data_IF_458317131130
#
_entry.id   IF_458317131130
#
_cell.length_a   1.000
_cell.length_b   1.000
_cell.length_c   1.000
_cell.angle_alpha   90.00
_cell.angle_beta   90.00
_cell.angle_gamma   90.00
#
_symmetry.space_group_name_H-M   'P 1'
#
loop_
_entity.id
_entity.type
_entity.pdbx_description
1 polymer ?
2 polymer ?
3 water ?
#
# COMPACT_ATOMS: atom_id res chain seq x y z
N UNK A 12 -4.27 -16.55 19.06
CA UNK A 12 -3.06 -17.26 18.74
C UNK A 12 -2.64 -17.01 17.29
N UNK A 13 -3.49 -17.37 16.35
CA UNK A 13 -3.08 -17.54 14.99
C UNK A 13 -4.24 -17.38 14.01
N UNK A 14 -3.95 -16.88 12.82
CA UNK A 14 -4.94 -16.87 11.75
C UNK A 14 -4.29 -17.47 10.51
N UNK A 15 -5.07 -18.25 9.78
CA UNK A 15 -4.56 -18.91 8.60
C UNK A 15 -4.26 -17.91 7.49
N UNK A 16 -3.23 -18.15 6.72
CA UNK A 16 -2.84 -17.24 5.64
C UNK A 16 -3.95 -17.04 4.61
N UNK A 17 -4.81 -18.04 4.44
CA UNK A 17 -5.85 -17.97 3.42
C UNK A 17 -6.85 -16.83 3.67
N UNK A 18 -6.99 -16.42 4.94
CA UNK A 18 -7.86 -15.30 5.29
C UNK A 18 -7.38 -13.96 4.71
N UNK A 19 -6.13 -13.92 4.31
CA UNK A 19 -5.51 -12.68 3.85
C UNK A 19 -5.14 -12.74 2.37
N UNK A 20 -5.51 -13.82 1.70
CA UNK A 20 -5.13 -14.00 0.29
C UNK A 20 -6.29 -13.77 -0.68
N UNK A 21 -7.29 -13.01 -0.25
CA UNK A 21 -8.49 -12.79 -1.06
C UNK A 21 -8.61 -11.31 -1.44
N UNK A 22 -8.26 -10.97 -2.70
CA UNK A 22 -8.18 -9.55 -3.08
C UNK A 22 -9.50 -8.80 -2.95
N UNK A 23 -10.63 -9.43 -3.22
CA UNK A 23 -11.89 -8.69 -3.13
C UNK A 23 -12.09 -8.11 -1.72
N UNK A 24 -12.03 -8.97 -0.72
CA UNK A 24 -12.31 -8.55 0.65
C UNK A 24 -11.20 -7.67 1.25
N UNK A 25 -9.95 -7.96 0.92
CA UNK A 25 -8.86 -7.09 1.36
C UNK A 25 -9.06 -5.68 0.83
N UNK A 26 -9.40 -5.59 -0.45
CA UNK A 26 -9.66 -4.32 -1.09
C UNK A 26 -10.87 -3.57 -0.52
N UNK A 27 -11.96 -4.28 -0.23
CA UNK A 27 -13.11 -3.64 0.40
C UNK A 27 -12.73 -3.09 1.78
N UNK A 28 -11.92 -3.84 2.52
CA UNK A 28 -11.43 -3.38 3.82
C UNK A 28 -10.66 -2.08 3.67
N UNK A 29 -9.72 -2.05 2.72
CA UNK A 29 -8.96 -0.82 2.44
C UNK A 29 -9.89 0.30 1.98
N UNK A 30 -10.91 -0.05 1.20
CA UNK A 30 -11.87 0.92 0.69
C UNK A 30 -12.69 1.53 1.82
N UNK A 31 -13.09 0.70 2.77
CA UNK A 31 -13.80 1.17 3.96
C UNK A 31 -12.95 2.17 4.75
N UNK A 32 -11.70 1.79 5.04
CA UNK A 32 -10.77 2.69 5.71
C UNK A 32 -10.59 3.99 4.93
N UNK A 33 -10.42 3.88 3.61
CA UNK A 33 -10.24 5.08 2.81
C UNK A 33 -11.42 6.04 3.00
N UNK A 34 -12.63 5.53 2.90
CA UNK A 34 -13.82 6.37 2.96
C UNK A 34 -13.93 7.07 4.31
N UNK A 35 -13.66 6.33 5.37
CA UNK A 35 -13.68 6.95 6.71
C UNK A 35 -12.57 7.99 6.87
N UNK A 36 -11.36 7.66 6.43
CA UNK A 36 -10.26 8.62 6.53
C UNK A 36 -10.60 9.95 5.83
N UNK A 37 -11.43 9.89 4.79
CA UNK A 37 -11.88 11.12 4.14
C UNK A 37 -12.67 12.00 5.11
N UNK A 38 -13.35 11.38 6.07
CA UNK A 38 -14.15 12.12 7.05
C UNK A 38 -13.32 12.47 8.27
N UNK A 39 -12.06 12.05 8.26
CA UNK A 39 -11.14 12.28 9.38
C UNK A 39 -10.18 13.43 9.10
N UNK A 40 -10.46 14.59 9.70
CA UNK A 40 -9.68 15.79 9.46
C UNK A 40 -8.53 15.97 10.44
N UNK A 41 -8.40 15.03 11.37
CA UNK A 41 -7.36 15.12 12.39
C UNK A 41 -6.06 14.41 11.97
N UNK A 42 -5.15 15.15 11.35
CA UNK A 42 -3.89 14.57 10.87
C UNK A 42 -2.84 14.50 11.96
N UNK A 43 -3.18 15.01 13.14
CA UNK A 43 -2.21 15.14 14.25
C UNK A 43 -2.16 13.92 15.15
N UNK A 44 -3.20 13.08 15.11
CA UNK A 44 -3.29 11.94 16.00
C UNK A 44 -3.42 10.63 15.22
N UNK A 45 -2.47 9.73 15.39
CA UNK A 45 -2.54 8.37 14.83
C UNK A 45 -2.79 7.35 15.94
N UNK A 46 -3.78 6.47 15.73
CA UNK A 46 -4.21 5.52 16.77
C UNK A 46 -3.39 4.24 16.79
N UNK A 47 -3.17 3.67 15.60
CA UNK A 47 -2.56 2.35 15.51
C UNK A 47 -1.19 2.39 14.88
N UNK A 48 -0.15 2.01 15.58
CA UNK A 48 1.21 2.06 15.06
C UNK A 48 2.10 1.69 16.21
N UNK A 49 3.38 1.94 16.14
CA UNK A 49 4.06 2.66 17.22
C UNK A 49 3.90 2.26 18.69
N UNK A 50 3.32 3.13 19.47
CA UNK A 50 3.13 2.92 20.88
C UNK A 50 2.41 1.62 21.26
N UNK A 51 1.54 1.15 20.39
CA UNK A 51 0.60 0.10 20.69
C UNK A 51 1.33 -1.16 21.03
N UNK A 52 2.48 -1.35 20.43
CA UNK A 52 3.23 -2.59 20.63
C UNK A 52 4.41 -2.39 21.58
N UNK A 53 4.51 -1.21 22.17
CA UNK A 53 5.56 -0.96 23.14
C UNK A 53 5.44 -1.89 24.35
N UNK A 54 6.47 -2.69 24.57
CA UNK A 54 6.50 -3.59 25.71
C UNK A 54 5.83 -4.93 25.44
N UNK A 55 5.41 -5.14 24.20
CA UNK A 55 4.74 -6.37 23.80
C UNK A 55 5.65 -7.17 22.85
N UNK A 56 5.81 -8.47 23.11
CA UNK A 56 6.67 -9.32 22.28
C UNK A 56 6.02 -9.67 20.94
N UNK A 57 6.85 -10.00 19.94
CA UNK A 57 6.32 -10.38 18.64
C UNK A 57 5.29 -11.50 18.77
N UNK A 58 5.52 -12.40 19.71
CA UNK A 58 4.67 -13.56 19.87
C UNK A 58 3.37 -13.22 20.57
N UNK A 59 3.33 -12.06 21.22
CA UNK A 59 2.12 -11.61 21.90
C UNK A 59 1.29 -10.67 21.05
N UNK A 60 1.84 -10.29 19.89
CA UNK A 60 1.20 -9.29 19.06
C UNK A 60 -0.16 -9.72 18.53
N UNK A 61 -0.30 -10.97 18.13
CA UNK A 61 -1.59 -11.43 17.61
C UNK A 61 -2.69 -11.28 18.66
N UNK A 62 -2.39 -11.63 19.91
CA UNK A 62 -3.36 -11.51 21.00
C UNK A 62 -3.70 -10.04 21.26
N UNK A 63 -2.70 -9.17 21.16
CA UNK A 63 -2.98 -7.74 21.35
C UNK A 63 -3.95 -7.25 20.28
N UNK A 64 -3.74 -7.70 19.04
CA UNK A 64 -4.56 -7.23 17.93
C UNK A 64 -5.96 -7.85 17.98
N UNK A 65 -6.08 -9.01 18.63
CA UNK A 65 -7.41 -9.56 18.92
C UNK A 65 -8.18 -8.59 19.81
N UNK A 66 -7.54 -8.09 20.85
CA UNK A 66 -8.22 -7.17 21.77
C UNK A 66 -8.60 -5.87 21.07
N UNK A 67 -7.68 -5.38 20.24
CA UNK A 67 -7.93 -4.18 19.46
C UNK A 67 -9.07 -4.42 18.47
N UNK A 68 -9.05 -5.58 17.83
CA UNK A 68 -10.09 -5.95 16.89
C UNK A 68 -11.46 -6.02 17.57
N UNK A 69 -11.52 -6.68 18.72
CA UNK A 69 -12.79 -6.82 19.43
C UNK A 69 -13.29 -5.49 20.01
N UNK A 70 -12.39 -4.66 20.54
CA UNK A 70 -12.76 -3.27 20.86
C UNK A 70 -13.40 -2.55 19.68
N UNK A 71 -12.75 -2.63 18.51
CA UNK A 71 -13.19 -1.91 17.33
C UNK A 71 -14.58 -2.38 16.86
N UNK A 72 -14.76 -3.70 16.74
CA UNK A 72 -16.08 -4.27 16.47
C UNK A 72 -17.16 -3.76 17.43
N UNK A 73 -16.90 -3.81 18.74
CA UNK A 73 -17.95 -3.60 19.73
C UNK A 73 -18.24 -2.12 20.01
N UNK A 74 -17.21 -1.29 19.95
CA UNK A 74 -17.34 0.11 20.38
C UNK A 74 -17.13 1.11 19.25
N UNK A 75 -16.67 0.63 18.11
CA UNK A 75 -16.46 1.55 17.00
C UNK A 75 -17.38 1.25 15.83
N UNK A 76 -17.23 0.06 15.26
CA UNK A 76 -17.99 -0.33 14.10
C UNK A 76 -19.48 -0.46 14.41
N UNK A 77 -19.80 -0.91 15.62
CA UNK A 77 -21.19 -1.09 16.01
C UNK A 77 -21.98 0.24 16.02
N UNK A 78 -21.48 1.24 16.75
CA UNK A 78 -22.22 2.51 16.81
C UNK A 78 -22.31 3.18 15.44
N UNK A 79 -21.33 2.91 14.57
CA UNK A 79 -21.22 3.55 13.26
C UNK A 79 -21.74 2.67 12.11
N UNK A 80 -22.58 1.68 12.43
CA UNK A 80 -22.98 0.68 11.44
C UNK A 80 -23.74 1.24 10.23
N UNK A 81 -24.27 2.46 10.35
CA UNK A 81 -25.02 3.12 9.27
C UNK A 81 -24.10 3.77 8.23
N UNK A 82 -22.87 4.08 8.64
CA UNK A 82 -21.99 4.91 7.82
C UNK A 82 -21.23 4.10 6.77
N UNK A 83 -20.70 4.81 5.77
CA UNK A 83 -19.75 4.23 4.82
C UNK A 83 -20.28 2.98 4.11
N UNK A 84 -21.52 3.05 3.66
CA UNK A 84 -22.06 1.93 2.90
C UNK A 84 -21.64 2.05 1.45
N UNK A 85 -21.57 0.92 0.73
CA UNK A 85 -21.92 -0.45 1.13
C UNK A 85 -20.73 -1.22 1.73
N UNK A 86 -19.59 -0.56 1.89
CA UNK A 86 -18.39 -1.22 2.39
C UNK A 86 -18.54 -1.77 3.80
N UNK A 87 -19.12 -0.96 4.67
CA UNK A 87 -19.33 -1.36 6.06
C UNK A 87 -20.03 -2.72 6.17
N UNK A 88 -21.11 -2.93 5.41
CA UNK A 88 -21.90 -4.15 5.56
C UNK A 88 -21.20 -5.41 5.03
N UNK A 89 -20.17 -5.22 4.20
CA UNK A 89 -19.40 -6.34 3.66
C UNK A 89 -18.19 -6.63 4.53
N UNK A 90 -17.61 -5.58 5.11
CA UNK A 90 -16.34 -5.71 5.82
C UNK A 90 -16.51 -6.15 7.26
N UNK A 91 -17.51 -5.62 7.95
CA UNK A 91 -17.74 -6.05 9.33
C UNK A 91 -17.94 -7.56 9.54
N UNK A 92 -18.76 -8.21 8.70
CA UNK A 92 -18.94 -9.65 8.86
C UNK A 92 -17.64 -10.42 8.64
N UNK A 93 -16.78 -9.89 7.78
CA UNK A 93 -15.45 -10.47 7.55
C UNK A 93 -14.60 -10.35 8.79
N UNK A 94 -14.53 -9.15 9.36
CA UNK A 94 -13.73 -8.93 10.57
C UNK A 94 -14.31 -9.71 11.74
N UNK A 95 -15.63 -9.88 11.76
CA UNK A 95 -16.28 -10.62 12.84
C UNK A 95 -15.90 -12.10 12.79
N UNK A 96 -15.77 -12.63 11.57
CA UNK A 96 -15.32 -14.02 11.39
C UNK A 96 -13.90 -14.20 11.91
N UNK A 97 -13.03 -13.25 11.58
CA UNK A 97 -11.65 -13.28 12.08
C UNK A 97 -11.66 -13.26 13.60
N UNK A 98 -12.49 -12.42 14.21
CA UNK A 98 -12.64 -12.42 15.66
C UNK A 98 -13.09 -13.79 16.18
N UNK A 99 -14.08 -14.39 15.53
CA UNK A 99 -14.60 -15.68 15.98
C UNK A 99 -13.47 -16.72 15.95
N UNK A 100 -12.62 -16.63 14.93
CA UNK A 100 -11.47 -17.53 14.78
C UNK A 100 -10.49 -17.42 15.93
N UNK A 101 -10.32 -16.20 16.44
CA UNK A 101 -9.37 -15.95 17.53
C UNK A 101 -9.98 -16.19 18.90
N UNK A 102 -11.31 -16.26 18.96
CA UNK A 102 -12.05 -16.25 20.22
C UNK A 102 -11.22 -16.61 21.46
N UNK A 112 -0.04 -6.06 30.93
CA UNK A 112 0.61 -5.09 30.05
C UNK A 112 -0.12 -4.90 28.73
N UNK A 113 -0.64 -5.98 28.17
CA UNK A 113 -1.47 -5.89 26.99
C UNK A 113 -2.64 -4.95 27.30
N UNK A 114 -3.29 -5.17 28.43
CA UNK A 114 -4.44 -4.35 28.83
C UNK A 114 -4.06 -2.87 28.85
N UNK A 115 -2.84 -2.58 29.30
CA UNK A 115 -2.37 -1.22 29.42
C UNK A 115 -2.35 -0.51 28.07
N UNK A 116 -1.76 -1.18 27.07
CA UNK A 116 -1.64 -0.58 25.74
C UNK A 116 -2.99 -0.43 25.04
N UNK A 117 -3.85 -1.43 25.18
CA UNK A 117 -5.19 -1.33 24.60
C UNK A 117 -5.99 -0.22 25.26
N UNK A 118 -5.83 -0.06 26.57
CA UNK A 118 -6.61 0.95 27.27
C UNK A 118 -6.24 2.33 26.74
N UNK A 119 -4.96 2.52 26.39
CA UNK A 119 -4.53 3.83 25.91
C UNK A 119 -5.23 4.17 24.60
N UNK A 120 -5.32 3.19 23.72
CA UNK A 120 -6.05 3.37 22.46
C UNK A 120 -7.51 3.69 22.72
N UNK A 121 -8.13 2.97 23.65
CA UNK A 121 -9.52 3.26 24.03
C UNK A 121 -9.67 4.68 24.54
N UNK A 122 -8.73 5.10 25.38
CA UNK A 122 -8.76 6.44 25.99
C UNK A 122 -8.70 7.50 24.91
N UNK A 123 -7.88 7.25 23.90
CA UNK A 123 -7.63 8.22 22.87
C UNK A 123 -8.87 8.35 22.00
N UNK A 124 -9.48 7.22 21.65
CA UNK A 124 -10.70 7.24 20.86
C UNK A 124 -11.78 8.02 21.63
N UNK A 125 -11.88 7.77 22.93
CA UNK A 125 -12.86 8.43 23.78
C UNK A 125 -12.60 9.94 23.86
N UNK A 126 -11.34 10.32 24.07
CA UNK A 126 -10.97 11.73 24.15
C UNK A 126 -11.37 12.48 22.88
N UNK A 127 -11.23 11.82 21.73
CA UNK A 127 -11.52 12.47 20.44
C UNK A 127 -13.02 12.58 20.15
N UNK A 128 -13.82 11.86 20.92
CA UNK A 128 -15.26 11.87 20.72
C UNK A 128 -15.69 11.04 19.53
N UNK A 129 -16.83 11.36 18.94
CA UNK A 129 -17.30 10.61 17.78
C UNK A 129 -16.27 10.60 16.67
N UNK A 130 -15.53 11.69 16.53
CA UNK A 130 -14.47 11.79 15.54
C UNK A 130 -13.36 10.75 15.78
N UNK A 131 -13.25 10.27 17.02
CA UNK A 131 -12.30 9.23 17.34
C UNK A 131 -12.74 7.87 16.80
N UNK A 132 -14.04 7.63 16.84
CA UNK A 132 -14.63 6.42 16.26
C UNK A 132 -14.46 6.44 14.74
N UNK A 133 -14.73 7.58 14.12
CA UNK A 133 -14.45 7.73 12.70
C UNK A 133 -12.97 7.50 12.42
N UNK A 134 -12.09 8.09 13.24
CA UNK A 134 -10.64 7.89 13.07
C UNK A 134 -10.27 6.40 13.06
N UNK A 135 -10.84 5.65 14.00
CA UNK A 135 -10.53 4.24 14.12
C UNK A 135 -10.95 3.47 12.87
N UNK A 136 -12.11 3.82 12.32
CA UNK A 136 -12.57 3.16 11.10
C UNK A 136 -11.64 3.53 9.96
N UNK A 137 -11.16 4.77 9.95
CA UNK A 137 -10.23 5.20 8.92
C UNK A 137 -8.88 4.50 9.02
N UNK A 138 -8.61 3.89 10.17
CA UNK A 138 -7.35 3.19 10.38
C UNK A 138 -7.51 1.68 10.29
N UNK A 139 -8.60 1.22 9.70
CA UNK A 139 -8.80 -0.22 9.57
C UNK A 139 -7.76 -0.87 8.69
N UNK A 140 -7.17 -0.10 7.77
CA UNK A 140 -6.10 -0.63 6.92
C UNK A 140 -4.92 -1.00 7.81
N UNK A 141 -4.65 -0.14 8.78
CA UNK A 141 -3.57 -0.35 9.74
C UNK A 141 -3.91 -1.48 10.70
N UNK A 142 -5.16 -1.54 11.14
CA UNK A 142 -5.58 -2.62 12.04
C UNK A 142 -5.47 -3.94 11.28
N UNK A 143 -5.95 -3.94 10.04
CA UNK A 143 -6.02 -5.18 9.28
C UNK A 143 -4.60 -5.70 9.00
N UNK A 144 -3.71 -4.82 8.56
CA UNK A 144 -2.36 -5.27 8.22
C UNK A 144 -1.52 -5.61 9.45
N UNK A 145 -1.79 -4.96 10.59
CA UNK A 145 -1.13 -5.36 11.84
C UNK A 145 -1.61 -6.74 12.27
N UNK A 146 -2.90 -6.99 12.06
CA UNK A 146 -3.51 -8.28 12.36
C UNK A 146 -2.81 -9.35 11.50
N UNK A 147 -2.63 -9.04 10.22
CA UNK A 147 -1.99 -9.97 9.29
C UNK A 147 -0.56 -10.26 9.70
N UNK A 148 0.22 -9.22 9.97
CA UNK A 148 1.62 -9.41 10.34
C UNK A 148 1.76 -10.19 11.65
N UNK A 149 0.89 -9.92 12.60
CA UNK A 149 0.99 -10.53 13.91
C UNK A 149 0.55 -11.99 13.96
N UNK A 150 -0.46 -12.34 13.14
CA UNK A 150 -1.21 -13.57 13.33
C UNK A 150 -0.89 -14.70 12.36
N UNK A 151 -0.28 -14.38 11.22
CA UNK A 151 -0.02 -15.41 10.21
C UNK A 151 1.11 -16.34 10.63
N UNK B 3 -13.11 28.29 -1.91
CA UNK B 3 -13.33 27.76 -3.25
C UNK B 3 -12.09 27.05 -3.81
N UNK B 4 -11.52 26.12 -3.04
CA UNK B 4 -10.19 25.58 -3.37
C UNK B 4 -10.19 24.78 -4.67
N UNK B 5 -11.29 24.08 -4.91
CA UNK B 5 -11.42 23.18 -6.04
C UNK B 5 -11.43 23.96 -7.34
N UNK B 6 -11.59 25.27 -7.25
CA UNK B 6 -11.57 26.09 -8.44
C UNK B 6 -10.15 26.47 -8.87
N UNK B 7 -9.21 26.37 -7.94
CA UNK B 7 -7.81 26.61 -8.29
C UNK B 7 -6.97 25.33 -8.35
N UNK B 8 -7.38 24.31 -7.62
CA UNK B 8 -6.62 23.08 -7.51
C UNK B 8 -7.47 21.85 -7.62
N UNK B 9 -6.95 20.82 -8.29
CA UNK B 9 -7.67 19.56 -8.39
C UNK B 9 -6.71 18.42 -8.62
N UNK B 10 -7.19 17.19 -8.40
CA UNK B 10 -6.38 15.99 -8.53
C UNK B 10 -5.03 16.09 -7.84
N UNK B 11 -5.05 16.55 -6.59
CA UNK B 11 -3.84 16.61 -5.77
C UNK B 11 -3.62 15.23 -5.16
N UNK B 12 -2.58 14.56 -5.61
CA UNK B 12 -2.44 13.15 -5.28
C UNK B 12 -1.00 12.70 -5.51
N UNK B 13 -0.57 11.74 -4.71
CA UNK B 13 0.71 11.09 -4.89
C UNK B 13 0.60 10.07 -6.01
N UNK B 14 1.55 10.09 -6.93
CA UNK B 14 1.73 8.98 -7.84
C UNK B 14 2.92 8.22 -7.33
N UNK B 15 2.76 6.92 -7.12
CA UNK B 15 3.76 6.13 -6.41
C UNK B 15 4.02 4.81 -7.16
N UNK B 16 5.28 4.58 -7.53
CA UNK B 16 5.69 3.33 -8.19
C UNK B 16 6.98 2.81 -7.60
N UNK B 17 6.99 1.55 -7.16
CA UNK B 17 8.15 0.99 -6.48
C UNK B 17 8.72 1.98 -5.46
N UNK B 18 7.83 2.66 -4.75
CA UNK B 18 8.18 3.52 -3.64
C UNK B 18 8.85 4.85 -4.03
N UNK B 19 8.86 5.17 -5.33
CA UNK B 19 9.22 6.52 -5.77
C UNK B 19 7.93 7.31 -5.74
N UNK B 20 7.85 8.31 -4.88
CA UNK B 20 6.57 8.94 -4.56
C UNK B 20 6.54 10.40 -4.96
N UNK B 21 5.79 10.70 -6.01
CA UNK B 21 5.80 12.04 -6.60
C UNK B 21 4.45 12.71 -6.37
N UNK B 22 4.46 13.84 -5.68
CA UNK B 22 3.24 14.61 -5.50
C UNK B 22 2.88 15.28 -6.82
N UNK B 23 1.63 15.15 -7.25
CA UNK B 23 1.18 15.78 -8.50
C UNK B 23 -0.16 16.47 -8.32
N UNK B 24 -0.41 17.51 -9.12
CA UNK B 24 -1.68 18.24 -9.09
C UNK B 24 -1.97 18.89 -10.44
N UNK B 25 -3.20 19.39 -10.59
CA UNK B 25 -3.52 20.20 -11.76
C UNK B 25 -4.23 21.46 -11.33
N UNK B 26 -4.31 22.44 -12.23
CA UNK B 26 -5.04 23.68 -11.97
C UNK B 26 -6.55 23.46 -12.16
N UNK B 27 -7.34 24.19 -11.41
CA UNK B 27 -8.78 24.09 -11.52
C UNK B 27 -9.32 24.95 -12.66
N UNK B 28 -10.65 24.93 -12.85
CA UNK B 28 -11.37 25.69 -13.88
C UNK B 28 -11.26 27.21 -13.73
N UNK B 29 -11.21 27.73 -12.51
CA UNK B 29 -11.33 29.17 -12.26
C UNK B 29 -10.10 30.04 -12.59
N UNK B 30 -9.03 29.41 -13.04
CA UNK B 30 -7.85 30.15 -13.46
C UNK B 30 -6.63 29.35 -13.08
N UNK B 31 -5.43 29.83 -13.36
CA UNK B 31 -5.16 31.08 -14.08
C UNK B 31 -3.66 31.08 -14.38
N UNK B 32 -3.26 31.55 -15.58
CA UNK B 32 -1.89 31.36 -16.07
C UNK B 32 -0.81 32.00 -15.19
N UNK B 33 -1.22 32.88 -14.28
CA UNK B 33 -0.29 33.62 -13.45
C UNK B 33 -0.15 32.99 -12.05
N UNK B 34 0.00 31.67 -11.99
CA UNK B 34 -0.11 30.95 -10.70
C UNK B 34 1.16 30.19 -10.30
N UNK B 35 1.49 30.25 -9.02
CA UNK B 35 2.64 29.50 -8.50
C UNK B 35 2.21 28.61 -7.32
N UNK B 36 2.94 27.53 -7.09
CA UNK B 36 2.55 26.52 -6.11
C UNK B 36 3.62 26.32 -5.05
N UNK B 37 3.21 26.07 -3.82
CA UNK B 37 4.16 25.77 -2.74
C UNK B 37 3.75 24.53 -1.97
N UNK B 38 4.70 23.62 -1.78
CA UNK B 38 4.42 22.29 -1.27
C UNK B 38 4.93 22.10 0.14
N UNK B 39 4.12 21.49 0.99
CA UNK B 39 4.52 21.12 2.33
C UNK B 39 4.09 19.68 2.60
N UNK B 40 4.74 19.03 3.57
CA UNK B 40 4.35 17.67 3.90
C UNK B 40 4.41 17.45 5.40
N UNK B 41 3.73 16.41 5.86
CA UNK B 41 3.79 16.04 7.25
C UNK B 41 3.53 14.55 7.41
N UNK B 42 3.95 14.05 8.56
CA UNK B 42 3.72 12.67 8.94
C UNK B 42 2.41 12.58 9.70
N UNK B 43 1.56 11.64 9.32
CA UNK B 43 0.32 11.36 10.04
C UNK B 43 0.65 11.01 11.47
N UNK B 44 0.04 11.73 12.41
CA UNK B 44 0.31 11.49 13.83
C UNK B 44 1.28 12.48 14.44
N UNK B 45 1.89 13.33 13.61
CA UNK B 45 2.73 14.44 14.06
C UNK B 45 2.03 15.77 13.80
N UNK B 46 2.53 16.85 14.39
CA UNK B 46 1.82 18.14 14.33
C UNK B 46 2.31 19.12 13.24
N UNK B 47 3.61 19.13 12.96
CA UNK B 47 4.19 20.21 12.16
C UNK B 47 4.30 19.90 10.66
N UNK B 48 3.85 20.85 9.84
CA UNK B 48 4.03 20.76 8.40
C UNK B 48 5.44 21.23 8.05
N UNK B 49 6.03 20.62 7.01
CA UNK B 49 7.38 21.00 6.59
C UNK B 49 7.41 21.46 5.13
N UNK B 50 8.02 22.61 4.88
CA UNK B 50 8.15 23.09 3.50
C UNK B 50 9.18 22.27 2.75
N UNK B 51 8.84 21.88 1.53
CA UNK B 51 9.78 21.17 0.69
C UNK B 51 10.67 22.17 -0.09
N UNK B 52 11.94 22.20 0.26
CA UNK B 52 12.89 23.05 -0.43
C UNK B 52 12.99 22.61 -1.89
N UNK B 53 12.88 23.56 -2.81
CA UNK B 53 12.85 23.25 -4.23
C UNK B 53 11.44 23.18 -4.80
N UNK B 54 10.43 23.13 -3.94
CA UNK B 54 9.05 23.15 -4.42
C UNK B 54 8.30 24.32 -3.78
N UNK B 55 8.95 25.48 -3.75
CA UNK B 55 8.35 26.71 -3.24
C UNK B 55 8.13 27.73 -4.36
N UNK B 56 6.88 28.16 -4.54
CA UNK B 56 6.49 29.09 -5.59
C UNK B 56 6.97 28.65 -6.98
N UNK B 57 6.72 27.38 -7.28
CA UNK B 57 7.04 26.78 -8.57
C UNK B 57 5.84 26.88 -9.51
N UNK B 58 6.11 26.83 -10.81
CA UNK B 58 5.04 26.77 -11.79
C UNK B 58 4.84 25.35 -12.29
N UNK B 59 5.80 24.47 -12.01
CA UNK B 59 5.64 23.08 -12.41
C UNK B 59 4.62 22.39 -11.49
N UNK B 60 3.91 21.41 -12.02
CA UNK B 60 2.81 20.79 -11.26
C UNK B 60 3.16 19.44 -10.62
N UNK B 61 4.43 19.26 -10.28
CA UNK B 61 4.79 18.10 -9.49
C UNK B 61 5.97 18.38 -8.59
N UNK B 62 6.14 17.52 -7.61
CA UNK B 62 7.17 17.67 -6.60
C UNK B 62 7.53 16.29 -6.08
N UNK B 63 8.78 15.88 -6.29
CA UNK B 63 9.23 14.57 -5.85
C UNK B 63 9.43 14.52 -4.34
N UNK B 64 8.62 13.73 -3.64
CA UNK B 64 8.74 13.62 -2.17
C UNK B 64 9.18 12.20 -1.71
N UNK B 65 9.92 11.50 -2.57
CA UNK B 65 10.28 10.11 -2.29
C UNK B 65 10.93 9.91 -0.92
N UNK B 66 12.03 10.60 -0.68
CA UNK B 66 12.74 10.44 0.59
C UNK B 66 11.93 10.97 1.77
N UNK B 67 11.22 12.08 1.56
CA UNK B 67 10.41 12.67 2.63
C UNK B 67 9.29 11.72 3.08
N UNK B 68 8.93 10.79 2.20
CA UNK B 68 7.86 9.84 2.50
C UNK B 68 8.39 8.40 2.47
N UNK B 69 9.66 8.22 2.85
CA UNK B 69 10.32 6.94 2.72
C UNK B 69 10.47 6.12 3.99
N UNK B 70 9.76 6.49 5.05
CA UNK B 70 9.78 5.67 6.25
C UNK B 70 8.60 4.70 6.18
N UNK B 71 8.91 3.41 6.02
CA UNK B 71 7.88 2.40 5.79
C UNK B 71 6.92 2.18 6.97
N UNK B 72 7.24 2.75 8.12
CA UNK B 72 6.35 2.64 9.29
C UNK B 72 5.41 3.84 9.42
N UNK B 73 5.58 4.89 8.62
CA UNK B 73 4.71 6.06 8.72
C UNK B 73 3.69 6.17 7.59
N UNK B 74 2.71 7.05 7.77
CA UNK B 74 1.82 7.48 6.71
C UNK B 74 1.98 8.98 6.66
N UNK B 75 1.55 9.60 5.57
CA UNK B 75 1.85 11.00 5.32
C UNK B 75 0.71 11.76 4.66
N UNK B 76 0.84 13.08 4.67
CA UNK B 76 0.01 13.97 3.89
C UNK B 76 0.91 15.00 3.21
N UNK B 77 0.47 15.53 2.08
CA UNK B 77 1.12 16.68 1.48
C UNK B 77 0.04 17.71 1.25
N UNK B 78 0.45 18.96 1.05
CA UNK B 78 -0.50 19.97 0.64
C UNK B 78 0.12 20.94 -0.35
N UNK B 79 -0.72 21.51 -1.19
CA UNK B 79 -0.28 22.39 -2.24
C UNK B 79 -1.04 23.70 -2.03
N UNK B 80 -0.30 24.80 -2.01
CA UNK B 80 -0.93 26.12 -1.90
C UNK B 80 -0.69 26.86 -3.20
N UNK B 81 -1.77 27.20 -3.90
CA UNK B 81 -1.68 27.93 -5.15
C UNK B 81 -1.85 29.42 -4.87
N UNK B 82 -1.02 30.26 -5.48
CA UNK B 82 -1.22 31.70 -5.39
C UNK B 82 -1.17 32.34 -6.78
N UNK B 83 -2.25 33.02 -7.18
CA UNK B 83 -2.31 33.71 -8.46
C UNK B 83 -1.80 35.14 -8.33
N UNK B 84 -1.32 35.70 -9.43
CA UNK B 84 -0.78 37.06 -9.40
C UNK B 84 -1.76 38.12 -8.87
N UNK B 85 -3.05 37.85 -8.94
CA UNK B 85 -4.03 38.78 -8.41
C UNK B 85 -4.19 38.65 -6.90
N UNK B 86 -3.51 37.67 -6.31
CA UNK B 86 -3.59 37.44 -4.89
C UNK B 86 -4.60 36.38 -4.48
N UNK B 87 -5.33 35.82 -5.45
CA UNK B 87 -6.25 34.73 -5.13
C UNK B 87 -5.42 33.52 -4.73
N UNK B 88 -5.88 32.79 -3.72
CA UNK B 88 -5.11 31.68 -3.19
C UNK B 88 -6.00 30.52 -2.78
N UNK B 89 -5.45 29.31 -2.83
CA UNK B 89 -6.17 28.14 -2.37
C UNK B 89 -5.17 27.10 -1.89
N UNK B 90 -5.53 26.36 -0.84
CA UNK B 90 -4.71 25.25 -0.38
C UNK B 90 -5.54 23.96 -0.42
N UNK B 91 -4.91 22.87 -0.86
CA UNK B 91 -5.57 21.59 -0.90
C UNK B 91 -4.61 20.48 -0.49
N UNK B 92 -5.09 19.57 0.36
CA UNK B 92 -4.29 18.51 0.92
C UNK B 92 -4.58 17.20 0.17
N UNK B 93 -3.59 16.31 0.09
CA UNK B 93 -3.84 14.96 -0.43
C UNK B 93 -4.70 14.17 0.55
N UNK B 94 -5.24 13.04 0.09
CA UNK B 94 -5.78 12.05 1.01
C UNK B 94 -4.58 11.45 1.75
N UNK B 95 -4.85 10.65 2.78
CA UNK B 95 -3.78 10.05 3.55
C UNK B 95 -2.99 9.09 2.67
N UNK B 96 -1.66 9.17 2.75
CA UNK B 96 -0.81 8.38 1.86
C UNK B 96 -0.14 7.24 2.61
N UNK B 97 -0.31 6.02 2.08
CA UNK B 97 0.29 4.84 2.67
C UNK B 97 1.12 4.14 1.60
N UNK B 98 2.43 4.30 1.65
CA UNK B 98 3.28 3.82 0.57
C UNK B 98 3.13 2.31 0.36
N UNK B 99 3.06 1.55 1.45
CA UNK B 99 2.92 0.11 1.34
C UNK B 99 1.65 -0.26 0.59
N UNK B 100 0.53 0.39 0.90
CA UNK B 100 -0.74 0.10 0.28
C UNK B 100 -0.86 0.67 -1.12
N UNK B 101 -0.42 1.89 -1.29
CA UNK B 101 -0.66 2.68 -2.47
C UNK B 101 0.34 2.57 -3.61
N UNK B 102 1.55 2.19 -3.31
CA UNK B 102 2.58 2.12 -4.35
C UNK B 102 2.32 0.96 -5.30
N UNK B 103 2.46 1.23 -6.59
CA UNK B 103 2.28 0.24 -7.64
C UNK B 103 3.57 -0.56 -7.78
N UNK B 104 3.48 -1.86 -8.06
CA UNK B 104 4.68 -2.64 -8.31
C UNK B 104 4.94 -2.69 -9.83
N UNK B 105 6.15 -2.34 -10.24
CA UNK B 105 6.51 -2.36 -11.65
C UNK B 105 6.77 -3.81 -12.07
N UNK B 106 6.59 -4.12 -13.36
CA UNK B 106 7.01 -5.45 -13.84
C UNK B 106 8.46 -5.72 -13.47
N UNK B 107 8.79 -6.96 -13.08
CA UNK B 107 10.15 -7.29 -12.68
C UNK B 107 11.05 -7.31 -13.90
N UNK B 108 12.34 -7.02 -13.72
CA UNK B 108 13.33 -7.28 -14.76
C UNK B 108 13.61 -8.78 -14.75
N UNK B 109 13.58 -9.39 -15.92
CA UNK B 109 13.75 -10.83 -15.99
C UNK B 109 14.77 -11.18 -17.08
N UNK B 110 15.58 -12.20 -16.80
CA UNK B 110 16.51 -12.73 -17.80
C UNK B 110 15.90 -14.00 -18.39
N UNK B 111 15.60 -13.99 -19.68
CA UNK B 111 15.12 -15.21 -20.33
C UNK B 111 16.20 -15.81 -21.23
N UNK B 112 16.65 -17.01 -20.87
CA UNK B 112 17.75 -17.67 -21.58
C UNK B 112 17.26 -18.90 -22.35
N UNK B 113 17.66 -19.01 -23.60
CA UNK B 113 17.24 -20.10 -24.46
C UNK B 113 18.19 -21.28 -24.36
N UNK B 114 17.61 -22.49 -24.24
CA UNK B 114 18.36 -23.73 -24.38
C UNK B 114 17.73 -24.54 -25.50
N UNK B 115 18.29 -25.71 -25.79
CA UNK B 115 17.75 -26.51 -26.89
C UNK B 115 16.34 -27.04 -26.61
N UNK B 116 16.07 -27.47 -25.39
CA UNK B 116 14.76 -28.02 -25.05
C UNK B 116 14.21 -27.42 -23.76
N UNK B 117 14.64 -26.19 -23.47
CA UNK B 117 14.14 -25.50 -22.29
C UNK B 117 14.32 -23.98 -22.41
N UNK B 118 13.58 -23.25 -21.57
CA UNK B 118 13.82 -21.81 -21.41
C UNK B 118 14.12 -21.53 -19.92
N UNK B 119 15.22 -20.87 -19.65
CA UNK B 119 15.56 -20.54 -18.29
C UNK B 119 15.08 -19.11 -18.03
N UNK B 120 14.52 -18.86 -16.84
CA UNK B 120 14.09 -17.51 -16.49
C UNK B 120 14.67 -17.16 -15.13
N UNK B 121 15.33 -16.01 -15.06
CA UNK B 121 15.89 -15.52 -13.82
C UNK B 121 15.22 -14.20 -13.49
N UNK B 122 14.50 -14.16 -12.38
CA UNK B 122 13.89 -12.90 -11.96
C UNK B 122 14.90 -12.13 -11.12
N UNK B 123 15.14 -10.88 -11.48
CA UNK B 123 16.07 -10.10 -10.69
C UNK B 123 15.30 -9.40 -9.58
N UNK B 124 15.91 -9.31 -8.39
CA UNK B 124 15.32 -8.54 -7.30
C UNK B 124 15.12 -7.09 -7.72
N UNK B 125 14.08 -6.45 -7.19
CA UNK B 125 13.77 -5.07 -7.52
C UNK B 125 14.29 -4.12 -6.44
N UNK B 126 15.34 -3.34 -6.77
CA UNK B 126 15.78 -2.30 -5.82
C UNK B 126 14.74 -1.21 -5.73
N UNK B 127 14.67 -0.55 -4.58
CA UNK B 127 13.76 0.58 -4.37
C UNK B 127 14.53 1.75 -3.77
N UNK B 128 13.90 2.93 -3.73
CA UNK B 128 14.61 4.03 -3.07
C UNK B 128 14.54 3.96 -1.55
N UNK B 129 14.02 2.87 -0.99
CA UNK B 129 13.89 2.79 0.46
C UNK B 129 15.25 2.55 1.09
N UNK B 130 15.60 3.41 2.03
CA UNK B 130 16.95 3.47 2.58
C UNK B 130 17.06 2.74 3.92
N UNK B 131 18.07 1.87 4.01
CA UNK B 131 18.42 1.21 5.27
C UNK B 131 19.79 0.53 5.14
N UNK B 136 19.93 0.32 0.29
CA UNK B 136 18.63 0.28 -0.37
C UNK B 136 17.95 -1.08 -0.24
N UNK B 137 16.71 -1.07 0.23
CA UNK B 137 15.90 -2.29 0.28
C UNK B 137 15.33 -2.65 -1.09
N UNK B 138 15.16 -3.95 -1.34
CA UNK B 138 14.43 -4.43 -2.51
C UNK B 138 12.97 -4.68 -2.13
N UNK B 139 12.10 -4.85 -3.14
CA UNK B 139 10.73 -5.26 -2.89
C UNK B 139 10.73 -6.54 -2.05
N UNK B 140 11.64 -7.44 -2.39
CA UNK B 140 11.76 -8.71 -1.70
C UNK B 140 12.05 -8.52 -0.20
N UNK B 141 12.87 -7.53 0.16
CA UNK B 141 13.15 -7.23 1.57
C UNK B 141 11.93 -6.65 2.29
N UNK B 142 11.10 -5.94 1.54
CA UNK B 142 9.97 -5.20 2.11
C UNK B 142 8.73 -6.06 2.31
N UNK B 143 8.43 -6.90 1.32
CA UNK B 143 7.22 -7.71 1.34
C UNK B 143 7.59 -9.17 1.51
N UNK B 144 7.45 -9.69 2.73
CA UNK B 144 7.95 -11.03 3.06
C UNK B 144 7.23 -12.13 2.28
N UNK B 145 6.01 -11.85 1.84
CA UNK B 145 5.22 -12.85 1.13
C UNK B 145 5.19 -12.62 -0.38
N UNK B 146 6.19 -11.93 -0.90
CA UNK B 146 6.26 -11.68 -2.31
C UNK B 146 6.65 -12.98 -3.01
N UNK B 147 5.99 -13.28 -4.11
CA UNK B 147 6.42 -14.39 -4.95
C UNK B 147 6.23 -14.05 -6.41
N UNK B 148 6.74 -14.91 -7.29
CA UNK B 148 6.65 -14.68 -8.72
C UNK B 148 5.71 -15.69 -9.37
N UNK B 149 4.95 -15.23 -10.35
CA UNK B 149 4.13 -16.14 -11.15
C UNK B 149 4.65 -16.12 -12.59
N UNK B 150 5.06 -17.29 -13.07
CA UNK B 150 5.65 -17.39 -14.40
C UNK B 150 4.81 -18.32 -15.27
N UNK B 151 4.56 -17.89 -16.50
CA UNK B 151 3.79 -18.68 -17.45
C UNK B 151 4.55 -18.76 -18.76
N UNK B 152 4.56 -19.96 -19.33
CA UNK B 152 5.18 -20.14 -20.63
C UNK B 152 4.11 -20.64 -21.60
N UNK B 153 3.81 -19.83 -22.61
CA UNK B 153 2.79 -20.20 -23.59
C UNK B 153 3.34 -21.18 -24.63
N UNK B 154 2.90 -22.43 -24.53
CA UNK B 154 3.20 -23.43 -25.55
C UNK B 154 1.99 -24.29 -25.85
N UNK B 159 -0.23 -24.17 -21.91
CA UNK B 159 0.35 -23.20 -20.99
C UNK B 159 1.01 -23.88 -19.80
N UNK B 160 2.30 -23.63 -19.61
CA UNK B 160 3.00 -24.16 -18.44
C UNK B 160 3.05 -23.06 -17.40
N UNK B 161 2.93 -23.43 -16.12
CA UNK B 161 3.04 -22.44 -15.07
C UNK B 161 3.98 -22.88 -13.95
N UNK B 162 4.77 -21.93 -13.46
CA UNK B 162 5.64 -22.14 -12.32
C UNK B 162 5.53 -20.93 -11.40
N UNK B 163 5.96 -21.07 -10.15
CA UNK B 163 5.87 -19.97 -9.22
C UNK B 163 6.60 -20.26 -7.93
N UNK B 164 6.88 -19.22 -7.16
CA UNK B 164 7.60 -19.38 -5.91
C UNK B 164 8.37 -18.13 -5.52
N UNK B 165 9.14 -18.25 -4.43
CA UNK B 165 9.91 -17.15 -3.90
C UNK B 165 11.33 -17.14 -4.48
N UNK B 166 11.75 -18.28 -5.00
CA UNK B 166 13.09 -18.41 -5.56
C UNK B 166 13.26 -17.56 -6.81
N UNK B 167 14.52 -17.36 -7.21
CA UNK B 167 14.85 -16.45 -8.30
C UNK B 167 14.83 -17.10 -9.71
N UNK B 168 15.25 -18.35 -9.81
CA UNK B 168 15.40 -18.95 -11.14
C UNK B 168 14.54 -20.18 -11.37
N UNK B 169 14.00 -20.25 -12.59
CA UNK B 169 13.07 -21.28 -13.00
C UNK B 169 13.44 -21.76 -14.39
N UNK B 170 13.26 -23.05 -14.65
CA UNK B 170 13.52 -23.57 -15.99
C UNK B 170 12.34 -24.41 -16.46
N UNK B 171 11.79 -24.06 -17.62
CA UNK B 171 10.71 -24.82 -18.23
C UNK B 171 11.28 -25.88 -19.17
N UNK B 172 11.06 -27.14 -18.84
CA UNK B 172 11.62 -28.25 -19.61
C UNK B 172 10.59 -28.86 -20.57
N UNK B 173 11.06 -29.77 -21.43
CA UNK B 173 10.16 -30.51 -22.28
C UNK B 173 9.69 -29.76 -23.50
N UNK B 174 10.48 -28.80 -23.96
CA UNK B 174 10.13 -27.96 -25.10
C UNK B 174 10.70 -28.44 -26.41
N UNK B 175 9.97 -28.18 -27.47
CA UNK B 175 10.45 -28.50 -28.80
C UNK B 175 11.59 -27.55 -29.19
N UNK B 176 12.64 -28.08 -29.80
CA UNK B 176 13.76 -27.23 -30.22
C UNK B 176 13.40 -26.26 -31.36
N UNK B 177 14.20 -25.21 -31.52
CA UNK B 177 14.07 -24.29 -32.65
C UNK B 177 12.63 -23.75 -32.76
N UNK B 178 12.02 -23.44 -31.62
CA UNK B 178 10.60 -23.09 -31.55
C UNK B 178 10.39 -21.82 -30.71
N UNK B 179 9.45 -20.97 -31.11
CA UNK B 179 9.25 -19.69 -30.41
C UNK B 179 8.21 -19.82 -29.29
N UNK B 180 8.50 -19.24 -28.13
CA UNK B 180 7.57 -19.28 -27.01
C UNK B 180 7.41 -17.88 -26.44
N UNK B 181 6.36 -17.67 -25.67
CA UNK B 181 6.17 -16.39 -24.99
C UNK B 181 6.08 -16.63 -23.49
N UNK B 182 6.98 -16.02 -22.73
CA UNK B 182 6.97 -16.10 -21.27
C UNK B 182 6.43 -14.82 -20.63
N UNK B 183 5.68 -14.97 -19.55
CA UNK B 183 5.19 -13.83 -18.79
C UNK B 183 5.52 -14.05 -17.32
N UNK B 184 6.01 -13.00 -16.67
CA UNK B 184 6.44 -13.08 -15.29
C UNK B 184 5.82 -11.91 -14.55
N UNK B 185 5.14 -12.19 -13.45
CA UNK B 185 4.57 -11.11 -12.67
C UNK B 185 4.92 -11.27 -11.20
N UNK B 186 4.93 -10.16 -10.46
CA UNK B 186 5.15 -10.16 -9.03
C UNK B 186 3.78 -10.17 -8.38
N UNK B 187 3.63 -10.96 -7.33
CA UNK B 187 2.40 -10.97 -6.54
C UNK B 187 2.76 -10.74 -5.08
N UNK B 188 1.95 -9.94 -4.38
CA UNK B 188 2.02 -9.87 -2.93
C UNK B 188 0.60 -10.05 -2.40
N UNK B 189 0.19 -11.31 -2.25
CA UNK B 189 -1.21 -11.67 -1.99
C UNK B 189 -1.80 -10.95 -0.79
N UNK B 190 -0.99 -10.78 0.25
CA UNK B 190 -1.44 -10.17 1.51
C UNK B 190 -1.85 -8.69 1.36
N UNK B 191 -1.25 -8.00 0.43
CA UNK B 191 -1.59 -6.61 0.17
C UNK B 191 -2.45 -6.48 -1.09
N UNK B 192 -2.95 -7.62 -1.56
CA UNK B 192 -3.72 -7.66 -2.80
C UNK B 192 -3.01 -6.91 -3.92
N UNK B 193 -1.68 -7.05 -3.96
CA UNK B 193 -0.85 -6.36 -4.95
C UNK B 193 -0.39 -7.29 -6.07
N UNK B 194 -0.34 -6.75 -7.28
CA UNK B 194 0.17 -7.50 -8.42
C UNK B 194 0.82 -6.55 -9.42
N UNK B 195 1.93 -6.96 -10.03
CA UNK B 195 2.53 -6.13 -11.07
C UNK B 195 1.91 -6.52 -12.40
N UNK B 196 2.03 -5.62 -13.38
CA UNK B 196 1.76 -5.98 -14.76
C UNK B 196 2.88 -6.96 -15.13
N UNK B 197 2.67 -7.79 -16.17
CA UNK B 197 3.70 -8.79 -16.41
C UNK B 197 4.88 -8.23 -17.20
N UNK B 198 6.06 -8.79 -16.97
CA UNK B 198 7.16 -8.65 -17.92
C UNK B 198 7.01 -9.80 -18.91
N UNK B 199 7.21 -9.54 -20.19
CA UNK B 199 7.07 -10.61 -21.18
C UNK B 199 8.34 -10.78 -21.99
N UNK B 200 8.65 -12.02 -22.34
CA UNK B 200 9.76 -12.29 -23.24
C UNK B 200 9.37 -13.30 -24.32
N UNK B 201 9.63 -12.93 -25.57
CA UNK B 201 9.42 -13.82 -26.68
C UNK B 201 10.79 -14.35 -27.07
N UNK B 202 10.98 -15.66 -26.90
CA UNK B 202 12.28 -16.24 -27.15
C UNK B 202 12.11 -17.56 -27.89
N UNK B 203 13.21 -18.05 -28.44
CA UNK B 203 13.19 -19.30 -29.19
C UNK B 203 14.14 -20.30 -28.58
N UNK B 204 13.71 -21.56 -28.51
CA UNK B 204 14.63 -22.61 -28.09
C UNK B 204 15.72 -22.71 -29.15
N UNK B 205 16.90 -23.16 -28.76
CA UNK B 205 18.01 -23.29 -29.70
C UNK B 205 17.74 -24.45 -30.64
N UNK B 206 18.38 -24.44 -31.81
CA UNK B 206 18.19 -25.55 -32.75
C UNK B 206 18.76 -26.81 -32.17
N UNK B 207 18.24 -27.96 -32.58
CA UNK B 207 18.79 -29.23 -32.16
C UNK B 207 19.57 -29.78 -33.34
N UNK B 208 20.89 -29.68 -33.26
CA UNK B 208 21.77 -30.05 -34.36
C UNK B 208 22.06 -31.54 -34.43
N UNK B 209 21.38 -32.32 -33.60
CA UNK B 209 21.66 -33.75 -33.55
C UNK B 209 21.65 -34.39 -34.95
N UNK B 210 22.67 -35.17 -35.25
CA UNK B 210 22.81 -35.82 -36.55
C UNK B 210 22.71 -37.33 -36.38
N UNK B 211 21.79 -37.93 -37.14
CA UNK B 211 21.51 -39.36 -37.10
C UNK B 211 21.72 -39.99 -35.73
#
# INVERSE_FOLDING_TARGET
QGGAAAPISSHARLDKSNFQQPYITNRTFMLAKEASLADNNTDVRLIGEKLFHGVSMSERCYLMKQVLNFTLEEVLFPQSDRFQPYMQEVVPFLARLSNRLSTCHIEGDDLHIQRNVQKLKDTVKKLGESGEIKAIGELDLLFMSLRNACI
PEDPSDLLQHVKFQSSNFENILTWDSGPEGTPDTVYSIEYKTYGERDWVAKKGCQRITRKSCNLTVETGNLTELYYARVTAVSAGGRSATKMTDRFSSLQHTTLKPPDVTCISKVRSIQMIVHPTPTPIRAGDGHRLTLEDIFHDLFYHLELQVNRTYQMHLGGKQREYEFFGLTPDTEFLGTIMILVPTWAKESAPYMCRVKTLPDRTWT
#
